data_IF_369538733317
#
_entry.id   IF_369538733317
#
_cell.length_a   1.000
_cell.length_b   1.000
_cell.length_c   1.000
_cell.angle_alpha   90.00
_cell.angle_beta   90.00
_cell.angle_gamma   90.00
#
_symmetry.space_group_name_H-M   'P 1'
#
loop_
_entity.id
_entity.type
_entity.pdbx_description
1 polymer ?
#
# COMPACT_ATOMS: atom_id res chain seq x y z
N UNK A 1 6.03 -4.70 -11.95
CA UNK A 1 5.88 -4.50 -9.76
C UNK A 1 4.85 -4.59 -9.37
N UNK A 2 4.18 -3.43 -9.88
CA UNK A 2 2.74 -3.06 -9.29
C UNK A 2 1.79 -4.41 -9.44
N UNK A 3 1.58 -4.86 -10.60
CA UNK A 3 1.30 -6.15 -10.71
C UNK A 3 1.40 -7.66 -9.26
N UNK A 4 2.94 -7.57 -9.20
CA UNK A 4 2.97 -8.80 -8.22
C UNK A 4 2.29 -8.07 -6.95
N UNK A 5 2.13 -7.30 -6.33
CA UNK A 5 2.02 -6.82 -5.04
C UNK A 5 -0.07 -7.08 -5.28
N UNK A 6 -0.51 -7.06 -5.94
CA UNK A 6 -2.00 -6.77 -6.38
C UNK A 6 -2.80 -8.31 -5.70
N UNK A 7 -2.09 -9.41 -5.94
CA UNK A 7 -2.65 -10.48 -5.09
C UNK A 7 -2.53 -10.48 -3.67
N UNK A 8 -1.77 -10.05 -3.21
CA UNK A 8 -1.17 -9.55 -1.83
C UNK A 8 -2.41 -8.93 -1.13
N UNK A 9 -2.55 -7.70 -1.72
CA UNK A 9 -3.57 -6.73 -1.49
C UNK A 9 -5.22 -7.38 -1.54
N UNK A 10 -5.27 -7.95 -2.51
CA UNK A 10 -6.81 -8.88 -2.48
C UNK A 10 -6.90 -9.93 -1.78
N UNK A 11 -6.02 -10.76 -1.66
CA UNK A 11 -6.02 -11.97 -0.17
C UNK A 11 -6.36 -11.51 0.97
N UNK A 12 -5.41 -10.30 1.69
CA UNK A 12 -6.12 -9.37 3.10
C UNK A 12 -7.05 -8.99 2.68
N UNK A 13 -7.85 -8.63 1.54
CA UNK A 13 -9.19 -7.57 1.77
C UNK A 13 -9.82 -9.31 1.52
N UNK A 14 -9.50 -10.05 0.84
CA UNK A 14 -10.46 -11.11 1.58
C UNK A 14 -10.84 -11.98 2.69
N UNK A 15 -10.23 -12.12 2.98
CA UNK A 15 -9.66 -12.70 4.46
C UNK A 15 -10.24 -11.37 6.09
N UNK A 16 -10.28 -10.00 5.39
CA UNK A 16 -11.26 -9.03 5.77
C UNK A 16 -12.42 -9.31 6.44
N UNK A 17 -12.71 -9.79 4.47
CA UNK A 17 -13.99 -10.03 4.36
C UNK A 17 -15.20 -11.25 4.98
N UNK A 18 -13.95 -12.35 5.29
CA UNK A 18 -14.36 -13.52 5.74
C UNK A 18 -14.60 -13.83 7.08
N UNK A 19 -13.57 -12.79 7.76
CA UNK A 19 -12.81 -13.15 9.12
C UNK A 19 -13.76 -12.09 10.22
N UNK A 20 -15.27 -13.10 10.76
CA UNK A 20 -15.86 -12.11 11.53
C UNK A 20 -15.03 -11.87 12.99
N UNK A 21 -14.19 -12.96 13.50
CA UNK A 21 -13.40 -12.43 14.68
C UNK A 21 -11.92 -13.37 14.60
N UNK A 22 -10.99 -11.96 14.54
CA UNK A 22 -10.00 -12.06 14.40
C UNK A 22 -8.92 -11.44 15.14
N UNK A 23 -7.86 -12.10 15.70
CA UNK A 23 -6.92 -11.25 16.51
C UNK A 23 -6.62 -10.12 16.17
N UNK A 24 -6.24 -9.19 17.19
CA UNK A 24 -5.50 -7.22 16.85
C UNK A 24 -4.56 -7.72 15.83
N UNK A 25 -3.57 -8.90 16.16
CA UNK A 25 -2.80 -9.04 14.90
C UNK A 25 -3.01 -9.34 14.01
N UNK A 26 -4.04 -10.19 13.51
CA UNK A 26 -4.42 -10.84 12.54
C UNK A 26 -4.87 -9.53 11.88
N UNK A 27 -5.52 -8.67 12.19
CA UNK A 27 -6.67 -7.27 11.65
C UNK A 27 -5.06 -5.99 11.37
N UNK A 28 -4.44 -6.08 12.15
CA UNK A 28 -2.52 -5.69 12.11
C UNK A 28 -2.18 -5.63 10.88
N UNK A 29 -2.11 -7.31 9.92
CA UNK A 29 -1.01 -7.50 9.03
C UNK A 29 -2.13 -7.62 8.28
N UNK A 30 -3.12 -7.44 8.34
CA UNK A 30 -4.07 -7.46 6.72
C UNK A 30 -3.94 -5.67 6.53
N UNK A 31 -4.03 -4.75 7.03
CA UNK A 31 -3.74 -3.36 7.46
C UNK A 31 -2.44 -3.50 6.52
N UNK A 32 -1.65 -3.63 7.19
CA UNK A 32 -0.24 -3.09 6.98
C UNK A 32 -0.17 -4.15 5.03
N UNK A 33 -0.66 -5.12 4.96
CA UNK A 33 -0.34 -5.85 3.86
C UNK A 33 -2.00 -4.69 2.48
N UNK A 34 -2.89 -4.33 2.85
CA UNK A 34 -3.55 -3.37 2.17
C UNK A 34 -2.89 -1.93 1.76
N UNK A 35 -2.05 -1.36 2.87
CA UNK A 35 -1.59 -0.52 2.95
C UNK A 35 -0.60 -0.51 1.73
N UNK A 36 0.39 -1.32 1.77
CA UNK A 36 1.94 -1.62 1.04
C UNK A 36 1.55 -1.71 -0.09
N UNK A 37 0.51 -2.54 -0.40
CA UNK A 37 -0.17 -3.27 -1.55
C UNK A 37 -0.70 -2.14 -2.42
N UNK A 38 -1.72 -1.60 -2.36
CA UNK A 38 -1.94 -0.70 -2.87
C UNK A 38 -1.30 0.60 -3.00
N UNK A 39 -0.51 1.06 -1.87
CA UNK A 39 0.17 2.33 -2.53
C UNK A 39 1.89 1.91 -3.49
N UNK A 40 2.14 0.62 -3.55
CA UNK A 40 2.61 -0.23 -4.51
C UNK A 40 2.37 0.00 -5.42
N UNK A 41 0.99 -0.26 -5.51
CA UNK A 41 0.29 -0.77 -7.25
C UNK A 41 -0.08 0.67 -7.67
N UNK A 42 -0.37 1.88 -7.18
CA UNK A 42 -0.60 2.93 -7.29
C UNK A 42 0.68 3.81 -7.88
N UNK A 43 1.88 4.17 -6.92
CA UNK A 43 2.93 4.26 -7.54
C UNK A 43 3.41 4.32 -8.51
N UNK A 44 3.43 2.46 -9.02
CA UNK A 44 4.05 1.56 -10.13
C UNK A 44 3.16 1.81 -10.99
N UNK A 45 2.23 2.49 -11.20
CA UNK A 45 1.17 3.40 -12.21
C UNK A 45 1.75 4.45 -12.91
N UNK A 46 2.35 5.46 -11.92
CA UNK A 46 2.53 6.52 -12.15
C UNK A 46 4.25 6.26 -12.83
N UNK A 47 4.78 5.64 -11.87
CA UNK A 47 6.35 5.12 -12.61
C UNK A 47 6.58 4.96 -13.99
N UNK A 48 5.45 3.87 -14.14
CA UNK A 48 5.17 3.82 -15.64
C UNK A 48 4.70 4.55 -16.27
N UNK A 49 3.60 5.43 -16.09
CA UNK A 49 3.07 6.09 -16.66
C UNK A 49 4.13 7.22 -17.06
N UNK A 50 5.03 7.97 -16.49
CA UNK A 50 6.48 8.27 -16.73
C UNK A 50 7.25 7.82 -17.56
N UNK A 51 7.72 6.93 -17.42
CA UNK A 51 8.90 6.34 -18.27
C UNK A 51 8.07 5.74 -19.79
N UNK A 52 6.89 5.76 -20.43
CA UNK A 52 6.29 5.66 -20.97
C UNK A 52 5.74 7.19 -22.03
N UNK A 53 6.58 8.19 -21.29
CA UNK A 53 5.83 9.51 -21.47
C UNK A 53 4.26 10.04 -21.90
N UNK A 54 3.88 9.22 -21.56
CA UNK A 54 1.97 9.64 -20.76
C UNK A 54 1.92 10.70 -19.92
N UNK A 55 3.03 10.35 -18.42
CA UNK A 55 2.80 11.50 -17.65
C UNK A 55 4.48 12.23 -18.06
N UNK A 56 4.27 13.61 -17.88
CA UNK A 56 5.52 14.27 -17.90
C UNK A 56 6.75 14.02 -16.87
N UNK A 57 7.72 13.25 -17.53
CA UNK A 57 9.09 13.09 -16.75
C UNK A 57 9.81 13.95 -15.48
N UNK A 58 9.43 15.13 -15.25
CA UNK A 58 9.52 16.38 -14.63
C UNK A 58 8.99 15.91 -13.30
N UNK A 59 9.61 16.50 -11.98
CA UNK A 59 9.08 15.95 -11.01
C UNK A 59 8.07 17.19 -10.82
N UNK A 60 6.83 16.99 -10.48
CA UNK A 60 5.89 17.46 -10.40
C UNK A 60 5.34 17.99 -9.09
N UNK A 61 5.10 19.07 -8.14
CA UNK A 61 5.22 19.21 -7.10
C UNK A 61 4.30 20.53 -7.04
N UNK A 62 3.67 20.77 -5.95
CA UNK A 62 2.78 21.99 -5.43
C UNK A 62 2.94 22.19 -3.86
N UNK A 63 2.91 23.16 -3.71
CA UNK A 63 2.96 24.01 -2.40
C UNK A 63 2.15 22.99 -1.55
N UNK A 64 2.69 22.52 -0.34
CA UNK A 64 2.65 22.74 0.59
C UNK A 64 2.25 20.72 0.69
N UNK A 65 2.91 20.07 -0.47
CA UNK A 65 3.07 18.74 -0.79
C UNK A 65 3.36 17.72 0.85
N UNK A 66 4.16 17.98 1.32
CA UNK A 66 4.46 17.17 2.62
C UNK A 66 4.02 17.20 3.67
N UNK A 67 3.53 18.21 3.64
CA UNK A 67 2.06 18.42 4.96
C UNK A 67 1.25 17.79 4.67
N UNK A 68 0.43 17.94 3.18
CA UNK A 68 -0.48 16.81 2.93
C UNK A 68 -0.09 15.31 2.83
N UNK A 69 0.93 15.14 2.25
CA UNK A 69 1.48 13.77 2.55
C UNK A 69 1.35 13.21 4.14
N UNK A 70 1.93 13.81 5.39
CA UNK A 70 1.89 14.09 6.46
C UNK A 70 0.08 13.53 7.30
N UNK A 71 -0.38 14.37 6.56
CA UNK A 71 -1.73 14.14 7.24
C UNK A 71 -2.72 13.09 6.09
N UNK A 72 -2.13 12.62 5.05
CA UNK A 72 -2.38 11.20 5.04
C UNK A 72 -2.13 10.05 5.30
N UNK A 73 -0.51 10.35 5.70
CA UNK A 73 -0.10 9.34 6.94
C UNK A 73 -0.67 9.32 7.98
N UNK A 74 -0.76 10.10 8.79
CA UNK A 74 -1.51 10.22 9.88
C UNK A 74 -2.79 9.44 9.78
N UNK A 75 -3.65 10.16 8.55
CA UNK A 75 -5.40 9.80 8.71
C UNK A 75 -5.63 8.06 8.39
N UNK A 76 -4.28 7.47 7.60
CA UNK A 76 -4.13 6.32 7.67
C UNK A 76 -3.75 5.19 8.92
N UNK A 77 -2.83 6.03 9.94
CA UNK A 77 -2.63 5.66 10.93
C UNK A 77 -4.01 5.36 11.72
N UNK A 78 -4.78 6.56 11.67
CA UNK A 78 -5.63 6.52 12.68
C UNK A 78 -6.72 5.24 11.76
N UNK A 79 -7.30 5.49 10.84
CA UNK A 79 -8.11 4.48 10.13
C UNK A 79 -7.54 3.08 10.04
N UNK A 80 -6.17 2.54 10.60
CA UNK A 80 -5.45 1.44 10.52
C UNK A 80 -5.65 1.24 11.87
N UNK A 81 -5.78 1.61 13.07
CA UNK A 81 -6.16 1.76 14.05
C UNK A 81 -7.95 1.50 15.06
N UNK A 82 -8.50 2.07 14.17
CA UNK A 82 -9.89 1.61 13.95
C UNK A 82 -10.77 0.61 13.22
N UNK A 83 -9.63 0.08 12.39
CA UNK A 83 -9.73 -1.29 11.70
C UNK A 83 -9.54 -2.60 13.15
N UNK A 84 -8.76 -2.53 13.68
CA UNK A 84 -8.59 -2.95 14.74
C UNK A 84 -9.25 -2.94 16.19
N UNK A 85 -10.25 -1.88 16.21
CA UNK A 85 -10.74 -1.46 17.09
C UNK A 85 -12.47 -2.34 16.88
N UNK A 86 -12.69 -2.15 15.71
CA UNK A 86 -13.98 -1.72 15.13
C UNK A 86 -14.01 -2.57 13.51
N UNK A 87 -13.80 -3.93 13.33
CA UNK A 87 -13.29 -4.68 12.24
C UNK A 87 -14.73 -4.59 11.30
N UNK A 88 -16.12 -4.46 11.96
CA UNK A 88 -16.74 -4.62 11.69
C UNK A 88 -17.75 -3.23 10.76
N UNK A 89 -16.84 -2.32 10.89
CA UNK A 89 -16.85 -0.97 10.12
C UNK A 89 -16.24 -1.23 8.55
N UNK A 90 -17.12 -1.28 7.47
CA UNK A 90 -16.27 -1.33 6.37
C UNK A 90 -15.95 0.07 6.03
N UNK A 91 -16.67 1.17 6.57
CA UNK A 91 -15.71 2.58 6.32
C UNK A 91 -14.34 2.81 6.24
N UNK A 92 -13.55 1.85 7.46
CA UNK A 92 -12.16 2.11 7.53
C UNK A 92 -11.61 1.35 7.17
N UNK A 93 -11.99 0.08 6.30
CA UNK A 93 -11.18 -0.91 5.59
C UNK A 93 -11.24 0.25 4.03
N UNK A 94 -11.98 0.74 3.50
CA UNK A 94 -12.49 1.33 2.45
C UNK A 94 -11.69 3.14 2.43
N UNK A 95 -11.59 3.40 3.51
CA UNK A 95 -10.39 4.50 4.32
C UNK A 95 -9.26 4.21 4.04
N UNK A 96 -8.54 2.86 4.55
CA UNK A 96 -6.77 2.38 3.97
C UNK A 96 -6.69 2.56 2.47
N UNK A 97 -7.66 1.72 2.05
CA UNK A 97 -7.58 1.41 0.34
C UNK A 97 -7.50 3.04 -0.40
N UNK A 98 -8.29 3.59 0.15
CA UNK A 98 -8.92 5.03 -0.86
C UNK A 98 -7.06 6.08 0.00
N UNK A 99 -6.59 6.09 0.75
CA UNK A 99 -5.69 6.87 1.61
C UNK A 99 -4.58 6.30 0.88
N UNK A 100 -4.32 5.45 1.12
CA UNK A 100 -3.02 4.24 0.48
C UNK A 100 -2.54 4.49 -1.12
N UNK A 101 -3.85 4.77 -1.93
CA UNK A 101 -3.87 4.55 -3.15
C UNK A 101 -3.43 6.00 -3.33
N UNK A 102 -3.94 7.07 -2.63
CA UNK A 102 -3.82 8.66 -3.13
C UNK A 102 -2.44 8.38 -2.30
N UNK A 103 -1.59 8.73 -1.72
CA UNK A 103 -0.17 8.34 -0.85
C UNK A 103 0.58 7.63 -1.95
N UNK A 104 0.24 6.51 -2.80
CA UNK A 104 1.02 6.01 -3.84
C UNK A 104 1.33 6.95 -4.99
N UNK A 105 0.28 7.86 -5.43
CA UNK A 105 0.19 8.92 -6.27
C UNK A 105 1.10 10.37 -6.30
N UNK A 106 0.80 10.67 -4.49
CA UNK A 106 1.37 12.11 -4.19
C UNK A 106 2.47 11.55 -3.63
N UNK A 107 3.31 10.34 -3.50
CA UNK A 107 4.85 9.98 -3.43
C UNK A 107 5.28 10.03 -4.53
N UNK A 108 4.86 9.44 -6.00
CA UNK A 108 5.40 8.93 -6.72
C UNK A 108 5.70 10.08 -8.00
N UNK A 109 4.53 11.12 -7.72
CA UNK A 109 4.74 12.38 -8.91
C UNK A 109 5.59 13.37 -8.16
N UNK A 110 6.27 13.83 -7.15
CA UNK A 110 7.38 14.48 -7.30
C UNK A 110 8.44 13.99 -7.76
N UNK A 111 8.58 12.31 -7.86
CA UNK A 111 10.15 12.39 -8.39
C UNK A 111 10.28 12.16 -9.83
N UNK A 112 11.71 12.61 -9.89
CA UNK A 112 11.82 13.16 -11.53
C UNK A 112 11.71 11.68 -12.28
N UNK A 113 11.34 11.47 -13.96
CA UNK A 113 12.20 10.56 -14.69
C UNK A 113 13.35 10.18 -14.31
N UNK A 114 14.14 11.17 -14.13
CA UNK A 114 15.86 9.99 -14.55
C UNK A 114 16.01 9.06 -13.04
N UNK A 115 15.36 9.66 -11.63
CA UNK A 115 15.60 8.66 -10.42
C UNK A 115 14.28 7.81 -10.80
N UNK A 116 13.38 7.47 -11.64
CA UNK A 116 12.16 6.25 -11.78
C UNK A 116 13.19 5.04 -11.70
N UNK A 117 14.10 4.40 -11.76
CA UNK A 117 14.67 3.49 -11.90
C UNK A 117 14.74 2.83 -10.18
N UNK A 118 15.38 3.90 -9.23
CA UNK A 118 15.26 3.88 -7.69
C UNK A 118 14.22 3.58 -6.97
N UNK A 119 12.90 4.46 -8.01
CA UNK A 119 11.85 4.32 -6.86
C UNK A 119 10.97 2.49 -7.41
N UNK A 120 11.20 2.41 -8.41
CA UNK A 120 10.98 1.07 -9.08
C UNK A 120 11.50 -0.46 -8.35
N UNK A 121 12.82 0.22 -8.03
CA UNK A 121 13.30 -1.04 -6.84
C UNK A 121 13.02 -1.02 -5.42
N UNK A 122 12.54 0.36 -4.85
CA UNK A 122 12.25 0.37 -3.48
C UNK A 122 10.84 -0.03 -3.74
N UNK A 123 9.75 0.27 -4.71
CA UNK A 123 8.17 -0.25 -4.89
C UNK A 123 8.61 -1.57 -4.85
N UNK A 124 9.74 -2.63 -5.72
CA UNK A 124 10.17 -3.65 -5.51
C UNK A 124 9.83 -4.59 -4.52
N UNK A 125 11.37 -3.86 -3.32
CA UNK A 125 10.72 -4.37 -1.85
C UNK A 125 10.10 -4.09 -0.75
N UNK A 126 9.16 -3.39 -1.08
CA UNK A 126 8.10 -2.96 -0.88
C UNK A 126 6.65 -4.42 -1.23
N UNK A 127 7.17 -4.91 -2.20
CA UNK A 127 5.85 -6.17 -2.60
C UNK A 127 6.22 -7.39 -1.57
N UNK A 128 8.16 -7.96 -1.31
CA UNK A 128 8.11 -8.37 -0.50
C UNK A 128 8.00 -8.03 1.09
N UNK A 129 8.01 -7.61 1.44
CA UNK A 129 7.19 -6.53 2.72
C UNK A 129 5.56 -7.11 3.15
N UNK A 130 4.88 -6.45 1.59
CA UNK A 130 3.37 -7.46 1.26
C UNK A 130 3.23 -8.47 1.03
N UNK A 131 3.77 -9.05 0.81
CA UNK A 131 3.78 -10.53 0.57
C UNK A 131 4.15 -11.23 1.90
N UNK A 132 4.84 -11.04 2.87
CA UNK A 132 5.53 -11.59 3.97
C UNK A 132 4.09 -11.33 5.24
N UNK A 133 3.43 -9.60 5.56
CA UNK A 133 2.57 -9.82 5.58
C UNK A 133 1.40 -10.19 5.58
N UNK A 134 0.84 -10.60 4.28
CA UNK A 134 -0.16 -11.76 3.43
C UNK A 134 0.09 -12.70 3.97
N UNK A 135 1.50 -13.17 4.20
CA UNK A 135 2.05 -14.75 5.07
C UNK A 135 1.36 -14.90 6.20
N UNK A 136 1.68 -13.72 7.57
CA UNK A 136 0.69 -13.68 8.60
C UNK A 136 -0.38 -13.88 8.29
N UNK A 137 -1.26 -13.20 7.75
CA UNK A 137 -2.65 -13.57 7.45
C UNK A 137 -3.12 -14.86 7.38
N UNK A 138 -2.59 -15.55 6.06
CA UNK A 138 -2.65 -16.59 6.21
C UNK A 138 -2.07 -18.06 6.91
N UNK A 139 -1.60 -17.16 8.03
CA UNK A 139 -0.93 -18.55 9.04
C UNK A 139 0.36 -19.55 8.02
N UNK A 140 0.65 -19.02 7.00
CA UNK A 140 1.57 -19.96 5.65
C UNK A 140 3.00 -19.41 5.50
N UNK A 141 3.66 -20.37 6.58
CA UNK A 141 4.92 -20.54 6.65
C UNK A 141 6.10 -20.36 5.05
N UNK A 142 5.29 -21.09 4.38
CA UNK A 142 6.25 -20.86 2.63
C UNK A 142 6.27 -19.40 2.25
N UNK A 143 4.90 -18.87 2.64
CA UNK A 143 4.56 -17.05 2.28
C UNK A 143 5.38 -16.22 3.29
N UNK A 144 5.60 -16.43 4.32
CA UNK A 144 6.62 -15.66 5.50
C UNK A 144 7.99 -16.11 5.21
N UNK A 145 8.48 -17.10 4.78
CA UNK A 145 9.83 -17.43 4.97
C UNK A 145 10.66 -17.00 3.71
N UNK A 146 9.84 -17.13 2.06
CA UNK A 146 10.82 -17.24 0.82
C UNK A 146 10.33 -15.56 0.52
N UNK A 147 10.06 -14.41 1.21
CA UNK A 147 10.10 -13.03 0.89
C UNK A 147 10.89 -12.33 1.67
N UNK A 148 11.55 -13.01 2.96
CA UNK A 148 12.21 -12.51 4.17
C UNK A 148 13.74 -12.61 3.90
#
# INVERSE_FOLDING_TARGET
>A
MGLVVVPSALVAAAEFLKTGEATAFTYSTIVISIFVGTLTFTGSFIAFGKLQGFISGQPIVFPGQQLINALFALALLATGFFIVQEPNQMNYFYGVIIISAILGITLTIPIGGADMPVVISLLNSYSGVAAAATGFVLMNNGLIILEL
#
